data_IF_838609969883
#
_entry.id   IF_838609969883
#
_cell.length_a   1.000
_cell.length_b   1.000
_cell.length_c   1.000
_cell.angle_alpha   90.00
_cell.angle_beta   90.00
_cell.angle_gamma   90.00
#
_symmetry.space_group_name_H-M   'P 1'
#
loop_
_entity.id
_entity.type
_entity.pdbx_description
1 polymer ?
#
# COMPACT_ATOMS: atom_id res chain seq x y z
N UNK A 1 -18.18 18.61 -0.68
CA UNK A 1 -17.40 20.14 -0.11
C UNK A 1 -15.74 19.61 0.25
N UNK A 2 -15.36 18.37 0.82
CA UNK A 2 -14.17 18.10 1.26
C UNK A 2 -13.51 18.09 -0.28
N UNK A 3 -13.60 17.03 -0.84
CA UNK A 3 -12.69 16.73 -2.30
C UNK A 3 -12.58 17.63 -3.77
N UNK A 4 -13.94 18.54 -3.12
CA UNK A 4 -14.62 19.78 -4.01
C UNK A 4 -13.03 20.78 -3.47
N UNK A 5 -12.95 21.15 -2.10
CA UNK A 5 -11.77 22.07 -1.83
C UNK A 5 -10.27 21.60 -1.99
N UNK A 6 -10.15 20.38 -2.27
CA UNK A 6 -8.86 19.64 -2.15
C UNK A 6 -9.01 19.95 -3.41
N UNK A 7 -9.86 19.74 -4.40
CA UNK A 7 -9.05 19.94 -6.11
C UNK A 7 -9.47 21.14 -6.80
N UNK A 8 -9.84 22.58 -5.74
CA UNK A 8 -9.20 23.41 -6.28
C UNK A 8 -8.01 23.83 -5.29
N UNK A 9 -7.78 23.67 -4.37
CA UNK A 9 -6.30 23.93 -3.40
C UNK A 9 -5.28 23.38 -4.36
N UNK A 10 -5.62 22.26 -4.47
CA UNK A 10 -4.39 21.86 -5.66
C UNK A 10 -4.11 22.27 -7.01
N UNK A 11 -5.41 22.92 -7.80
CA UNK A 11 -5.25 23.91 -8.89
C UNK A 11 -4.28 24.87 -8.17
N UNK A 12 -4.88 25.63 -7.08
CA UNK A 12 -4.42 27.28 -6.87
C UNK A 12 -2.80 26.70 -6.71
N UNK A 13 -2.34 25.61 -6.20
CA UNK A 13 -0.77 25.39 -6.10
C UNK A 13 -0.66 24.77 -7.70
N UNK A 14 -1.05 24.67 -8.30
CA UNK A 14 -0.47 24.00 -9.88
C UNK A 14 -0.26 22.20 -9.64
N UNK A 15 -0.82 21.98 -8.81
CA UNK A 15 -0.01 20.07 -8.09
C UNK A 15 -1.97 19.79 -9.16
N UNK A 16 -1.35 18.49 -10.03
CA UNK A 16 -2.36 17.91 -10.88
C UNK A 16 -2.36 16.53 -9.95
N UNK A 17 -4.00 16.51 -9.76
CA UNK A 17 -4.23 15.20 -8.49
C UNK A 17 -4.92 14.52 -10.03
N UNK A 18 -4.51 13.29 -10.40
CA UNK A 18 -4.74 12.33 -10.95
C UNK A 18 -4.57 10.89 -10.74
N UNK A 19 -5.12 10.64 -9.15
CA UNK A 19 -5.11 9.05 -8.78
C UNK A 19 -5.32 7.80 -9.70
N UNK A 20 -4.58 6.97 -10.32
CA UNK A 20 -4.89 5.78 -10.38
C UNK A 20 -5.93 5.03 -10.07
N UNK A 21 -5.79 4.83 -8.56
CA UNK A 21 -6.84 4.02 -7.76
C UNK A 21 -6.66 5.09 -6.54
N UNK A 22 -7.86 4.97 -5.54
CA UNK A 22 -8.28 5.34 -4.25
C UNK A 22 -8.74 4.02 -3.77
N UNK A 23 -8.20 3.90 -2.45
CA UNK A 23 -8.63 2.95 -1.13
C UNK A 23 -9.63 3.60 -0.24
N UNK A 24 -11.05 3.09 -0.19
CA UNK A 24 -11.79 3.34 0.49
C UNK A 24 -12.29 2.24 1.54
N UNK A 25 -12.94 2.39 2.66
CA UNK A 25 -13.73 1.74 3.33
C UNK A 25 -14.71 1.31 2.48
N UNK A 26 -16.26 0.60 2.82
CA UNK A 26 -16.94 -0.33 2.47
C UNK A 26 -18.44 1.01 2.28
N UNK A 27 -18.51 2.23 2.32
CA UNK A 27 -19.33 3.28 2.10
C UNK A 27 -19.49 3.78 0.73
N UNK A 28 -20.55 3.79 1.03
CA UNK A 28 -21.17 3.77 -0.42
C UNK A 28 -21.50 5.24 -1.30
N UNK A 29 -21.54 6.58 -0.41
CA UNK A 29 -21.75 7.56 0.07
C UNK A 29 -20.14 7.99 -0.36
N UNK A 30 -18.64 7.41 0.10
CA UNK A 30 -17.82 7.68 0.18
C UNK A 30 -17.13 7.33 -1.42
N UNK A 31 -17.38 6.10 -1.58
CA UNK A 31 -17.44 5.91 -3.43
C UNK A 31 -17.92 6.09 -3.85
N UNK A 32 -18.98 6.65 -3.84
CA UNK A 32 -19.34 7.88 -5.06
C UNK A 32 -19.07 9.31 -5.00
N UNK A 33 -18.73 9.88 -4.23
CA UNK A 33 -18.36 11.15 -4.28
C UNK A 33 -16.73 11.12 -5.13
N UNK A 34 -16.10 9.91 -3.99
CA UNK A 34 -15.00 10.01 -5.17
C UNK A 34 -14.82 9.42 -6.24
N UNK A 35 -15.80 8.55 -7.16
CA UNK A 35 -16.14 8.42 -8.30
C UNK A 35 -16.44 9.81 -9.17
N UNK A 36 -17.07 10.98 -8.67
CA UNK A 36 -17.88 12.00 -9.01
C UNK A 36 -16.65 13.42 -9.35
N UNK A 37 -15.44 13.12 -7.83
CA UNK A 37 -14.07 13.70 -7.79
C UNK A 37 -13.47 13.89 -8.89
N UNK A 38 -13.31 11.96 -9.17
CA UNK A 38 -12.06 11.80 -10.19
C UNK A 38 -13.18 10.40 -10.86
N UNK A 39 -13.72 10.79 -12.11
CA UNK A 39 -14.39 9.72 -12.98
C UNK A 39 -13.30 8.38 -13.45
N UNK A 40 -12.25 8.66 -13.61
CA UNK A 40 -11.34 7.43 -13.96
C UNK A 40 -10.71 6.98 -13.13
N UNK A 41 -11.13 6.96 -11.77
CA UNK A 41 -10.43 6.38 -10.49
C UNK A 41 -10.67 5.03 -10.37
N UNK A 42 -10.08 3.89 -10.16
CA UNK A 42 -10.49 2.62 -9.57
C UNK A 42 -10.37 2.90 -8.03
N UNK A 43 -11.40 2.28 -7.85
CA UNK A 43 -11.57 2.35 -6.43
C UNK A 43 -11.22 0.72 -5.89
N UNK A 44 -10.42 0.81 -4.67
CA UNK A 44 -10.44 -0.50 -4.05
C UNK A 44 -11.08 -0.70 -2.65
N UNK A 45 -11.60 -1.10 -2.03
CA UNK A 45 -12.21 -1.56 -1.22
C UNK A 45 -10.62 -2.16 -0.04
N UNK A 46 -10.86 -1.60 0.96
CA UNK A 46 -9.66 -1.91 2.24
C UNK A 46 -9.65 -2.91 2.52
N UNK A 47 -8.77 -4.21 2.17
CA UNK A 47 -8.91 -5.50 2.67
C UNK A 47 -9.34 -5.48 4.28
N UNK A 48 -8.68 -5.05 5.15
CA UNK A 48 -8.93 -4.96 6.62
C UNK A 48 -10.34 -4.77 7.21
N UNK A 49 -10.72 -3.96 6.42
CA UNK A 49 -12.40 -3.61 6.72
C UNK A 49 -13.12 -4.63 5.88
N UNK A 50 -12.89 -5.12 4.78
CA UNK A 50 -13.33 -6.27 4.38
C UNK A 50 -13.75 -7.93 5.18
N UNK A 51 -12.47 -8.18 5.51
CA UNK A 51 -12.67 -9.18 6.76
C UNK A 51 -13.27 -8.73 8.13
N UNK A 52 -12.96 -7.30 8.38
CA UNK A 52 -13.59 -7.13 9.55
C UNK A 52 -15.07 -6.69 9.79
N UNK A 53 -15.66 -6.31 8.72
CA UNK A 53 -17.04 -6.49 8.27
C UNK A 53 -17.68 -7.87 8.28
N UNK A 54 -16.70 -8.94 7.86
CA UNK A 54 -17.27 -10.42 8.17
C UNK A 54 -17.10 -11.08 9.25
N UNK A 55 -15.94 -10.48 9.85
CA UNK A 55 -16.26 -11.04 11.21
C UNK A 55 -17.22 -10.10 12.04
N UNK A 56 -17.47 -8.88 12.06
CA UNK A 56 -18.85 -8.28 12.61
C UNK A 56 -19.67 -9.13 12.02
N UNK A 57 -19.99 -9.48 11.24
CA UNK A 57 -21.37 -10.62 10.69
C UNK A 57 -21.10 -11.62 11.24
N UNK A 58 -20.31 -12.21 11.51
CA UNK A 58 -19.71 -13.78 12.56
C UNK A 58 -20.52 -13.19 13.88
N UNK A 59 -20.31 -12.15 14.72
CA UNK A 59 -20.25 -11.91 15.81
C UNK A 59 -21.54 -11.60 16.26
N UNK A 60 -22.22 -10.91 15.13
CA UNK A 60 -23.82 -11.05 15.07
C UNK A 60 -24.83 -11.91 15.23
N UNK A 61 -24.21 -13.20 14.05
CA UNK A 61 -24.57 -14.74 14.17
C UNK A 61 -23.86 -15.42 14.96
N UNK A 62 -23.47 -14.78 16.36
CA UNK A 62 -23.22 -15.75 17.20
C UNK A 62 -22.11 -16.84 16.69
N UNK A 63 -21.56 -16.75 15.51
CA UNK A 63 -20.02 -17.63 15.04
C UNK A 63 -19.16 -17.56 15.64
N UNK A 64 -19.03 -16.21 16.62
CA UNK A 64 -17.34 -15.65 16.87
C UNK A 64 -17.09 -16.83 18.00
N UNK A 65 -17.32 -17.27 18.93
CA UNK A 65 -16.94 -18.59 19.83
C UNK A 65 -16.77 -19.33 19.22
N UNK A 66 -17.48 -20.30 17.95
CA UNK A 66 -16.75 -21.30 17.48
C UNK A 66 -15.68 -20.81 16.23
N UNK A 67 -15.48 -19.98 15.71
CA UNK A 67 -14.18 -19.20 15.65
C UNK A 67 -12.89 -19.14 16.49
N UNK A 68 -13.18 -18.70 17.23
CA UNK A 68 -12.38 -18.90 18.14
C UNK A 68 -11.22 -20.24 18.84
N UNK A 69 -12.29 -21.37 19.41
CA UNK A 69 -12.35 -22.44 19.66
C UNK A 69 -12.66 -23.69 18.43
N UNK A 70 -12.60 -23.51 17.49
CA UNK A 70 -12.87 -24.22 16.59
C UNK A 70 -11.69 -23.78 15.11
N UNK A 71 -10.74 -25.13 14.97
CA UNK A 71 -9.76 -24.19 14.12
C UNK A 71 -10.24 -24.78 12.52
N UNK A 72 -10.99 -25.64 12.44
CA UNK A 72 -12.03 -25.82 11.17
C UNK A 72 -12.74 -24.35 10.75
N UNK A 73 -13.78 -23.94 11.52
CA UNK A 73 -14.47 -22.94 11.32
C UNK A 73 -13.48 -21.51 11.37
N UNK A 74 -12.16 -21.35 12.00
CA UNK A 74 -11.27 -20.47 11.54
C UNK A 74 -10.68 -20.49 10.22
N UNK A 75 -10.20 -21.85 10.08
CA UNK A 75 -9.38 -21.81 8.49
C UNK A 75 -11.03 -21.11 7.50
N UNK A 76 -11.89 -21.86 7.61
CA UNK A 76 -13.45 -21.74 6.97
C UNK A 76 -13.07 -20.34 6.81
N UNK A 77 -13.60 -19.67 8.06
CA UNK A 77 -13.57 -18.01 7.55
C UNK A 77 -12.73 -17.25 7.11
N UNK A 78 -10.97 -17.76 7.31
CA UNK A 78 -10.15 -16.72 6.74
C UNK A 78 -10.10 -17.21 4.87
N UNK A 79 -10.64 -18.85 4.86
CA UNK A 79 -10.78 -18.95 3.30
C UNK A 79 -11.49 -18.16 2.44
N UNK A 80 -13.14 -17.77 3.04
CA UNK A 80 -13.66 -16.80 2.93
C UNK A 80 -12.96 -15.19 2.35
N UNK A 81 -12.24 -14.65 3.64
CA UNK A 81 -11.45 -13.98 3.20
C UNK A 81 -10.15 -13.85 2.41
N UNK A 82 -10.17 -15.12 1.93
CA UNK A 82 -8.90 -15.29 0.85
C UNK A 82 -9.39 -15.51 -0.74
N UNK A 83 -10.58 -15.29 -0.57
CA UNK A 83 -11.13 -14.83 -1.89
C UNK A 83 -11.51 -13.08 -2.48
N UNK A 84 -10.54 -12.58 -1.05
CA UNK A 84 -10.27 -11.45 -1.63
C UNK A 84 -8.50 -11.43 -2.36
N UNK A 85 -7.86 -12.45 -2.63
CA UNK A 85 -6.84 -12.87 -3.13
C UNK A 85 -6.38 -13.63 -3.98
N UNK A 86 -7.00 -14.46 -4.38
CA UNK A 86 -7.05 -14.86 -5.56
C UNK A 86 -7.41 -14.87 -7.01
N UNK A 87 -7.34 -14.96 -8.00
CA UNK A 87 -7.49 -14.54 -9.11
C UNK A 87 -8.72 -14.47 -9.87
N UNK A 88 -8.48 -13.31 -10.04
CA UNK A 88 -10.86 -12.48 -10.11
C UNK A 88 -11.54 -13.83 -11.23
N UNK A 89 -10.69 -14.08 -12.14
CA UNK A 89 -11.62 -15.47 -12.81
C UNK A 89 -11.96 -16.29 -12.32
N UNK A 90 -11.17 -17.13 -10.91
CA UNK A 90 -11.28 -18.12 -10.19
C UNK A 90 -12.26 -17.84 -9.33
N UNK A 91 -12.59 -16.64 -8.61
CA UNK A 91 -13.54 -16.01 -7.35
C UNK A 91 -14.59 -16.83 -7.01
N UNK A 92 -15.34 -16.90 -8.76
CA UNK A 92 -16.80 -17.12 -8.63
C UNK A 92 -16.39 -19.43 -8.19
N UNK A 93 -15.79 -20.08 -8.86
CA UNK A 93 -15.15 -20.81 -9.05
C UNK A 93 -14.73 -21.65 -7.42
N UNK A 94 -14.01 -20.72 -6.84
CA UNK A 94 -13.49 -20.73 -5.69
C UNK A 94 -14.42 -21.19 -4.28
N UNK A 95 -15.43 -19.94 -4.38
CA UNK A 95 -16.54 -19.85 -4.01
C UNK A 95 -18.05 -21.16 -4.33
N UNK A 96 -17.80 -21.28 -4.76
CA UNK A 96 -18.52 -22.65 -5.19
C UNK A 96 -18.37 -23.88 -4.26
N UNK A 97 -16.84 -24.20 -4.55
CA UNK A 97 -16.18 -24.78 -4.06
C UNK A 97 -16.21 -24.95 -2.42
N UNK A 98 -16.28 -23.80 -2.12
CA UNK A 98 -16.13 -23.12 -0.26
C UNK A 98 -17.34 -23.81 -0.08
N UNK A 99 -18.47 -23.37 -0.81
CA UNK A 99 -20.22 -23.69 -0.39
C UNK A 99 -20.07 -25.50 0.59
N UNK A 100 -19.30 -26.30 -0.39
CA UNK A 100 -18.86 -27.90 0.01
C UNK A 100 -17.98 -28.22 0.83
N UNK A 101 -17.33 -27.31 1.87
CA UNK A 101 -16.59 -27.03 2.91
C UNK A 101 -17.31 -26.18 3.74
N UNK A 102 -18.41 -25.86 4.14
CA UNK A 102 -19.18 -25.07 5.24
C UNK A 102 -19.24 -25.90 6.33
N UNK A 103 -18.63 -25.30 7.50
CA UNK A 103 -19.15 -26.21 8.84
C UNK A 103 -20.50 -26.41 9.23
N UNK A 104 -20.88 -27.59 9.65
CA UNK A 104 -22.12 -27.90 10.00
C UNK A 104 -22.19 -26.73 11.58
N UNK A 105 -22.32 -25.88 11.55
CA UNK A 105 -22.81 -24.81 12.73
C UNK A 105 -23.40 -24.25 12.43
N UNK A 106 -24.74 -23.38 13.43
CA UNK A 106 -25.89 -22.78 13.18
C UNK A 106 -25.38 -21.50 12.60
N UNK A 107 -25.98 -21.10 11.71
CA UNK A 107 -26.32 -19.82 10.76
C UNK A 107 -24.76 -19.72 9.85
N UNK A 108 -24.02 -20.62 9.13
CA UNK A 108 -22.66 -20.62 8.85
C UNK A 108 -23.50 -20.20 6.88
N UNK A 109 -24.52 -20.82 6.91
CA UNK A 109 -25.34 -20.59 5.77
C UNK A 109 -25.74 -19.57 5.50
N UNK A 110 -26.51 -18.65 6.53
CA UNK A 110 -26.57 -16.85 7.07
C UNK A 110 -25.90 -16.12 6.64
N UNK A 111 -24.19 -16.34 6.68
CA UNK A 111 -23.28 -15.84 6.81
C UNK A 111 -22.97 -16.17 5.76
N UNK A 112 -22.95 -17.22 5.02
CA UNK A 112 -22.60 -17.22 3.05
C UNK A 112 -23.78 -16.34 2.59
N UNK A 113 -24.64 -16.42 2.74
CA UNK A 113 -25.99 -15.57 1.75
C UNK A 113 -25.40 -13.95 1.87
N UNK A 114 -24.78 -13.56 3.14
CA UNK A 114 -24.78 -12.20 3.64
C UNK A 114 -23.42 -11.97 2.30
N UNK A 115 -22.39 -12.72 2.50
CA UNK A 115 -21.66 -12.69 1.81
C UNK A 115 -22.09 -12.09 0.19
N UNK A 116 -22.78 -13.26 -0.35
CA UNK A 116 -23.45 -13.32 -1.34
C UNK A 116 -24.15 -12.19 -1.80
N UNK A 117 -24.97 -11.94 -1.23
CA UNK A 117 -25.79 -10.34 -1.16
C UNK A 117 -25.00 -9.04 -0.86
N UNK A 118 -23.85 -9.09 -0.51
CA UNK A 118 -23.15 -7.69 -0.20
C UNK A 118 -22.01 -7.34 -0.91
N UNK A 119 -21.45 -8.91 -1.61
CA UNK A 119 -20.32 -8.33 -2.16
C UNK A 119 -19.97 -9.06 -3.33
N UNK A 120 -21.16 -10.06 -3.97
CA UNK A 120 -21.23 -10.76 -4.92
C UNK A 120 -22.05 -10.27 -5.88
N UNK A 121 -23.63 -10.04 -5.06
CA UNK A 121 -24.74 -9.26 -5.91
C UNK A 121 -25.23 -8.16 -5.57
N UNK A 122 -24.38 -7.75 -4.69
CA UNK A 122 -24.83 -6.12 -4.02
C UNK A 122 -24.31 -5.39 -4.84
N UNK A 123 -24.43 -3.74 -3.75
CA UNK A 123 -23.13 -2.65 -4.85
C UNK A 123 -21.89 -2.78 -4.77
N UNK A 124 -21.38 -3.92 -4.49
CA UNK A 124 -19.43 -3.98 -4.60
C UNK A 124 -19.33 -4.73 -5.81
N UNK A 125 -18.31 -4.31 -6.71
CA UNK A 125 -18.10 -4.90 -7.83
C UNK A 125 -16.80 -5.86 -7.11
N UNK A 126 -16.97 -6.87 -7.67
CA UNK A 126 -15.70 -7.70 -7.43
C UNK A 126 -14.40 -7.29 -7.44
N UNK A 127 -14.48 -6.62 -8.68
CA UNK A 127 -13.17 -5.79 -9.00
C UNK A 127 -12.26 -5.12 -8.05
N UNK A 128 -13.52 -4.39 -7.51
CA UNK A 128 -13.25 -3.33 -6.51
C UNK A 128 -12.77 -4.06 -4.49
N UNK A 129 -13.19 -5.38 -4.73
CA UNK A 129 -12.42 -5.88 -3.34
C UNK A 129 -11.45 -7.01 -3.07
N UNK A 130 -11.59 -7.18 -4.67
CA UNK A 130 -10.44 -8.10 -4.89
C UNK A 130 -9.06 -7.34 -5.46
N UNK A 131 -7.62 -8.02 -4.76
CA UNK A 131 -6.36 -7.61 -4.39
C UNK A 131 -5.22 -8.55 -5.32
N UNK A 132 -6.06 -9.62 -6.34
CA UNK A 132 -5.12 -10.39 -7.05
C UNK A 132 -4.07 -9.71 -7.94
N UNK A 133 -2.75 -9.52 -7.45
CA UNK A 133 -1.67 -8.86 -8.40
C UNK A 133 -2.01 -7.38 -8.11
N UNK A 134 -2.17 -7.05 -6.68
CA UNK A 134 -2.03 -5.86 -6.68
C UNK A 134 -1.09 -5.21 -5.49
N UNK A 135 0.44 -5.83 -6.10
CA UNK A 135 1.38 -5.73 -5.35
C UNK A 135 2.07 -4.27 -5.22
N UNK A 136 1.85 -3.53 -5.88
CA UNK A 136 2.14 -2.42 -6.28
C UNK A 136 1.02 -1.07 -5.49
N UNK A 137 0.27 -1.59 -4.67
CA UNK A 137 -0.49 -0.74 -3.98
C UNK A 137 -0.46 -1.72 -2.55
N UNK A 138 -0.91 -0.46 -2.03
CA UNK A 138 -1.23 -0.97 -0.32
C UNK A 138 -2.59 -1.43 -0.39
N UNK A 139 -3.01 -2.59 0.33
CA UNK A 139 -4.20 -3.70 0.83
C UNK A 139 -4.78 -3.54 1.98
N UNK A 140 -4.38 -2.41 2.68
CA UNK A 140 -5.07 -1.89 3.72
C UNK A 140 -4.69 -0.86 3.45
N UNK A 141 -5.29 0.51 4.84
CA UNK A 141 -4.95 1.80 5.33
C UNK A 141 -4.47 1.81 5.94
N UNK A 142 -3.84 0.64 6.97
CA UNK A 142 -2.67 0.70 7.83
C UNK A 142 -1.82 2.17 8.40
N UNK A 143 -1.53 2.67 7.21
CA UNK A 143 -0.51 4.16 7.27
C UNK A 143 -1.05 5.15 7.48
N UNK A 144 -2.77 5.19 7.35
CA UNK A 144 -3.52 6.53 7.43
C UNK A 144 -4.46 6.06 9.24
N UNK A 145 -4.60 4.54 8.96
CA UNK A 145 -4.78 4.34 10.84
C UNK A 145 -3.74 4.42 11.84
N UNK A 146 -2.46 4.29 11.41
CA UNK A 146 -1.47 5.32 12.36
C UNK A 146 -1.04 6.36 12.22
N UNK A 147 -1.16 7.16 11.09
CA UNK A 147 -1.18 8.76 11.27
C UNK A 147 -2.86 9.10 11.90
N UNK A 148 -3.78 8.56 12.05
CA UNK A 148 -4.67 9.18 12.62
C UNK A 148 -4.39 8.50 14.44
N UNK A 149 -4.24 7.37 14.23
CA UNK A 149 -3.63 7.26 16.14
C UNK A 149 -2.88 8.39 16.63
N UNK A 150 -1.38 8.00 15.84
CA UNK A 150 -0.36 9.57 16.16
C UNK A 150 -1.29 10.81 16.26
N UNK A 151 -1.93 11.42 15.27
CA UNK A 151 -2.42 12.52 15.69
C UNK A 151 -3.64 12.70 16.56
N UNK A 152 -4.60 11.59 16.85
CA UNK A 152 -5.17 11.85 17.72
C UNK A 152 -4.54 11.75 19.71
N UNK A 153 -3.15 11.31 19.49
CA UNK A 153 -2.37 11.26 20.49
C UNK A 153 -1.84 12.75 20.54
N UNK A 154 -1.58 13.14 19.41
CA UNK A 154 -0.69 14.56 19.46
C UNK A 154 -1.93 15.35 19.96
N UNK A 155 -3.03 15.91 19.22
CA UNK A 155 -4.33 16.16 20.13
C UNK A 155 -4.71 16.04 21.45
N UNK A 156 -4.41 15.06 21.77
CA UNK A 156 -4.27 14.56 23.56
C UNK A 156 -6.00 14.89 23.91
N UNK A 157 -6.85 15.32 23.58
CA UNK A 157 -8.33 15.05 24.04
C UNK A 157 -9.06 14.22 22.71
N UNK A 158 -10.50 13.94 22.92
CA UNK A 158 -11.41 13.26 22.17
C UNK A 158 -11.67 14.05 21.29
N UNK A 159 -12.12 15.60 21.59
CA UNK A 159 -13.06 16.74 21.20
C UNK A 159 -12.01 17.96 21.46
N UNK A 160 -10.89 18.08 20.59
CA UNK A 160 -10.32 19.53 20.35
C UNK A 160 -11.18 20.58 20.15
N UNK A 161 -10.92 21.90 20.37
CA UNK A 161 -12.11 23.06 19.97
C UNK A 161 -10.93 23.49 19.10
N UNK A 162 -12.13 24.34 17.38
CA UNK A 162 -10.97 24.63 16.19
C UNK A 162 -9.56 24.81 16.52
N UNK A 163 -9.58 25.66 17.38
CA UNK A 163 -7.54 26.58 17.60
C UNK A 163 -6.99 25.82 17.96
N UNK A 164 -7.05 24.65 19.28
CA UNK A 164 -5.99 23.67 19.32
C UNK A 164 -6.01 22.96 18.74
N UNK A 165 -6.85 22.82 17.70
CA UNK A 165 -6.96 21.26 16.54
C UNK A 165 -5.93 21.93 15.47
N UNK A 166 -5.89 23.53 14.97
CA UNK A 166 -5.01 23.99 14.47
C UNK A 166 -3.95 24.29 14.36
N UNK A 167 -3.77 24.60 15.65
CA UNK A 167 -2.06 24.60 16.43
C UNK A 167 -1.68 23.38 16.38
N UNK A 168 -2.37 21.85 16.93
CA UNK A 168 -1.95 20.59 16.69
C UNK A 168 -1.54 20.17 15.06
N UNK A 169 -2.55 20.45 14.13
CA UNK A 169 -2.43 20.06 13.11
C UNK A 169 -0.82 21.44 12.17
N UNK A 170 -0.58 22.58 12.56
CA UNK A 170 0.60 23.46 12.14
C UNK A 170 1.78 22.53 12.77
N UNK A 171 1.69 21.68 14.04
CA UNK A 171 2.77 21.53 14.11
C UNK A 171 2.93 20.25 13.60
N UNK A 172 1.89 19.35 13.43
CA UNK A 172 2.72 18.07 12.76
C UNK A 172 2.88 18.88 11.15
N UNK A 173 2.48 19.77 10.19
CA UNK A 173 3.24 20.32 9.49
C UNK A 173 4.55 20.33 9.01
N UNK A 174 5.08 21.23 10.33
CA UNK A 174 6.44 21.54 11.12
C UNK A 174 7.10 20.12 10.84
N UNK A 175 6.65 19.26 11.77
CA UNK A 175 7.27 17.96 11.85
C UNK A 175 7.26 16.84 10.62
N UNK A 176 6.69 17.21 9.32
CA UNK A 176 6.33 16.25 8.50
C UNK A 176 7.11 17.13 7.22
N UNK A 177 7.13 18.43 6.93
CA UNK A 177 8.30 19.07 6.46
C UNK A 177 9.38 18.65 7.22
N UNK A 178 10.36 18.71 7.69
CA UNK A 178 11.26 18.22 8.32
C UNK A 178 11.92 17.40 8.17
N UNK A 179 11.00 16.01 8.38
CA UNK A 179 11.40 14.57 8.11
C UNK A 179 11.69 14.72 6.55
N UNK A 180 10.50 15.37 5.89
CA UNK A 180 10.72 15.62 4.22
C UNK A 180 12.31 15.75 3.72
N UNK A 181 12.28 17.18 4.14
CA UNK A 181 13.82 17.58 4.26
C UNK A 181 15.00 16.82 4.33
N UNK A 182 15.04 16.30 5.76
CA UNK A 182 15.86 15.39 5.99
C UNK A 182 15.84 13.91 5.37
N UNK A 183 14.93 13.41 4.82
CA UNK A 183 14.36 12.41 3.62
C UNK A 183 15.55 12.38 2.34
N UNK A 184 14.80 13.86 2.08
CA UNK A 184 15.70 14.04 0.39
C UNK A 184 16.97 14.43 0.68
N UNK A 185 17.47 15.39 1.87
CA UNK A 185 18.97 15.41 1.80
C UNK A 185 19.94 13.90 2.47
N UNK A 186 19.05 13.11 2.85
CA UNK A 186 19.70 11.74 3.42
C UNK A 186 19.85 11.05 1.47
N UNK A 187 19.13 11.11 0.98
CA UNK A 187 19.23 10.77 -0.67
C UNK A 187 20.19 11.24 -1.28
N UNK A 188 20.16 12.68 -1.18
CA UNK A 188 20.85 13.25 -1.76
C UNK A 188 22.66 12.56 -1.14
N UNK A 189 23.00 12.72 -0.19
CA UNK A 189 24.26 12.17 0.71
C UNK A 189 24.42 10.67 0.12
N UNK A 190 23.60 9.86 -0.38
CA UNK A 190 23.76 8.28 -0.58
C UNK A 190 24.19 8.43 -2.09
N UNK A 191 23.31 9.30 -3.08
CA UNK A 191 23.95 9.45 -4.49
C UNK A 191 25.12 10.18 -4.95
N UNK A 192 25.61 10.86 -3.69
CA UNK A 192 26.78 11.75 -3.88
C UNK A 192 27.87 10.53 -3.16
N UNK A 193 27.77 10.10 -2.19
CA UNK A 193 29.02 8.98 -1.68
C UNK A 193 28.79 7.28 -2.92
N UNK A 194 27.55 7.25 -3.58
CA UNK A 194 27.72 6.80 -4.83
C UNK A 194 28.70 6.91 -5.99
N UNK A 195 28.81 8.11 -5.98
CA UNK A 195 29.47 9.20 -7.00
C UNK A 195 31.12 9.27 -6.75
N UNK A 196 31.67 9.48 -5.51
CA UNK A 196 32.93 9.74 -5.16
C UNK A 196 33.56 8.20 -4.95
N UNK A 197 32.62 7.18 -4.56
CA UNK A 197 33.29 5.56 -4.63
C UNK A 197 33.38 4.71 -5.84
N UNK A 198 32.66 5.77 -6.86
CA UNK A 198 33.13 5.66 -8.67
C UNK A 198 34.54 6.11 -9.50
N UNK A 199 34.79 6.96 -9.10
CA UNK A 199 35.76 7.79 -9.18
C UNK A 199 37.38 7.12 -9.14
N UNK A 200 37.11 6.40 -7.76
CA UNK A 200 38.55 5.79 -7.76
C UNK A 200 39.20 4.37 -8.20
N UNK A 201 38.56 4.19 -9.18
CA UNK A 201 38.65 2.75 -10.36
C UNK A 201 39.28 3.14 -11.66
N UNK A 202 39.39 4.06 -12.21
CA UNK A 202 39.86 4.47 -13.20
C UNK A 202 41.30 5.28 -13.33
N UNK A 203 41.75 5.22 -11.88
CA UNK A 203 43.15 6.30 -11.88
C UNK A 203 44.10 5.08 -11.73
N UNK A 204 43.97 4.02 -11.17
CA UNK A 204 44.77 2.93 -10.87
C UNK A 204 45.55 1.94 -12.23
N UNK A 205 44.65 2.17 -13.33
CA UNK A 205 45.49 1.54 -14.46
C UNK A 205 45.93 2.33 -15.36
N UNK A 206 46.84 3.54 -15.40
CA UNK A 206 47.48 4.22 -16.26
C UNK A 206 48.98 4.19 -15.41
N UNK A 207 49.12 3.58 -14.50
CA UNK A 207 50.52 3.60 -14.18
C UNK A 207 51.76 2.24 -14.02
N UNK A 208 51.27 1.49 -14.69
CA UNK A 208 51.57 0.14 -14.62
C UNK A 208 51.96 -0.37 -15.90
N UNK A 209 52.36 0.33 -16.99
CA UNK A 209 52.40 0.21 -18.33
C UNK A 209 53.64 1.14 -18.94
N UNK A 210 54.81 1.22 -17.80
CA UNK A 210 55.94 1.86 -18.37
C UNK A 210 57.25 1.93 -17.66
N UNK A 211 56.95 0.79 -16.98
CA UNK A 211 58.85 0.78 -15.83
C UNK A 211 58.95 -1.35 -16.28
N UNK A 212 58.22 -1.50 -17.64
CA UNK A 212 59.08 -2.94 -18.14
C UNK A 212 59.54 -3.00 -19.29
N UNK A 213 60.81 -2.12 -19.85
CA UNK A 213 61.60 -1.80 -20.70
C UNK A 213 62.61 -0.98 -20.75
N UNK A 214 63.32 -1.14 -19.62
CA UNK A 214 64.89 -0.84 -19.39
C UNK A 214 65.62 -2.11 -18.82
N UNK A 215 66.05 -2.69 -19.07
CA UNK A 215 67.26 -3.73 -19.15
C UNK A 215 67.33 -4.65 -20.06
N UNK A 216 68.09 -4.75 -21.49
CA UNK A 216 68.97 -5.95 -22.09
C UNK A 216 69.38 -4.69 -22.74
N UNK A 217 70.50 -4.74 -22.32
CA UNK A 217 72.10 -4.43 -23.09
C UNK A 217 72.64 -5.17 -24.37
N UNK A 218 73.21 -4.30 -25.13
CA UNK A 218 74.44 -4.91 -25.77
C UNK A 218 74.20 -5.66 -27.39
N UNK A 219 74.26 -5.80 -28.58
CA UNK A 219 75.46 -4.65 -28.72
C UNK A 219 75.51 -4.78 -30.45
N UNK A 220 76.13 -4.09 -31.05
CA UNK A 220 76.41 -4.55 -32.61
C UNK A 220 75.81 -4.82 -33.85
N UNK A 221 76.02 -3.48 -34.63
CA UNK A 221 76.25 -3.69 -35.81
C UNK A 221 75.63 -3.66 -36.83
N UNK A 222 75.20 -3.08 -38.02
CA UNK A 222 75.43 -2.95 -39.34
C UNK A 222 74.64 -3.58 -39.95
N UNK A 223 74.15 -3.57 -41.57
CA UNK A 223 74.33 -2.39 -42.48
C UNK A 223 73.61 -2.91 -43.76
N UNK A 224 72.56 -1.95 -44.25
CA UNK A 224 72.11 -1.43 -45.62
C UNK A 224 71.34 -2.46 -46.23
N UNK A 225 70.06 -2.49 -46.88
CA UNK A 225 69.36 -2.33 -48.02
C UNK A 225 68.21 -3.39 -47.84
#
# INVERSE_FOLDING_TARGET
MVLTALLKEAKNHKIRLEPKYIMTDFELAAINAFKEAFPNIENKGCLFHLCQSFMKKFSELKLKKDYENNEEVSNWFKTVCSLAIVPIDYVNTLFEKLLSTTPDIPNADTFLSYVVDTYFEGNYEVSMWNHFNTNDTPRTNNNLEGYNFRLNKHLSVARPDIYSAINKLKEEEVDASLKYYLFDFAKLEKKTKMVDDGDDKDSADSMSAYEDDENNDEDESDIDE
#
